data_IF_409637957121
#
_entry.id   IF_409637957121
#
_cell.length_a   1.000
_cell.length_b   1.000
_cell.length_c   1.000
_cell.angle_alpha   90.00
_cell.angle_beta   90.00
_cell.angle_gamma   90.00
#
_symmetry.space_group_name_H-M   'P 1'
#
loop_
_entity.id
_entity.type
_entity.pdbx_description
1 polymer ?
#
# COMPACT_ATOMS: atom_id res chain seq x y z
N UNK A 1 21.51 -2.55 -12.58
CA UNK A 1 20.04 -2.55 -12.34
C UNK A 1 20.17 -1.36 -11.65
N UNK A 2 18.99 -0.52 -12.36
CA UNK A 2 18.63 0.41 -11.77
C UNK A 2 17.89 0.08 -10.96
N UNK A 3 18.15 0.86 -9.24
CA UNK A 3 17.38 1.14 -8.17
C UNK A 3 15.58 0.59 -8.85
N UNK A 4 14.94 0.03 -9.01
CA UNK A 4 13.33 -0.18 -9.38
C UNK A 4 12.99 1.20 -8.01
N UNK A 5 12.92 1.96 -8.62
CA UNK A 5 12.02 3.40 -7.90
C UNK A 5 10.84 3.37 -8.42
N UNK A 6 9.65 2.85 -7.80
CA UNK A 6 8.32 3.19 -7.29
C UNK A 6 7.73 4.06 -6.44
N UNK A 7 7.08 4.99 -6.57
CA UNK A 7 6.17 6.01 -5.68
C UNK A 7 5.08 5.95 -5.40
N UNK A 8 5.02 6.26 -4.14
CA UNK A 8 3.52 6.26 -3.86
C UNK A 8 2.73 6.88 -4.60
N UNK A 9 1.38 7.14 -5.45
CA UNK A 9 1.21 8.24 -6.54
C UNK A 9 -0.12 8.82 -5.83
N UNK A 10 -0.88 8.00 -4.66
CA UNK A 10 -2.40 8.42 -3.92
C UNK A 10 -2.16 7.50 -2.43
N UNK A 11 -2.93 7.72 -1.53
CA UNK A 11 -3.33 7.66 -0.76
C UNK A 11 -4.85 7.71 -0.64
N UNK A 12 -5.39 6.21 0.41
CA UNK A 12 -6.49 6.35 0.39
C UNK A 12 -7.31 5.87 1.83
N UNK A 13 -8.09 6.26 2.33
CA UNK A 13 -8.87 6.21 3.50
C UNK A 13 -10.43 5.46 3.28
N UNK A 14 -10.94 4.53 3.82
CA UNK A 14 -12.11 4.35 3.90
C UNK A 14 -12.89 4.31 5.18
N UNK A 15 -13.34 5.15 6.31
CA UNK A 15 -14.04 5.13 7.18
C UNK A 15 -15.28 4.24 7.35
N UNK A 16 -16.13 4.43 5.63
CA UNK A 16 -17.22 3.40 5.69
C UNK A 16 -17.48 2.55 4.67
N UNK A 17 -18.10 2.00 4.96
CA UNK A 17 -18.14 0.22 3.71
C UNK A 17 -19.01 1.19 2.59
N UNK A 18 -20.01 1.94 2.63
CA UNK A 18 -20.36 2.75 1.33
C UNK A 18 -20.29 3.58 1.13
N UNK A 19 -19.27 4.54 2.02
CA UNK A 19 -18.76 5.91 1.16
C UNK A 19 -17.75 5.31 0.59
N UNK A 20 -17.56 6.53 -0.18
CA UNK A 20 -16.36 6.85 -1.23
C UNK A 20 -14.88 6.49 -0.50
N UNK A 21 -13.60 6.61 -1.31
CA UNK A 21 -12.42 6.56 -0.91
C UNK A 21 -12.31 7.90 -0.27
N UNK A 22 -11.59 8.50 0.74
CA UNK A 22 -11.22 9.88 0.74
C UNK A 22 -9.58 10.14 -0.08
N UNK A 23 -9.29 10.84 -0.69
CA UNK A 23 -8.00 10.63 -0.89
C UNK A 23 -7.50 11.82 0.08
N UNK A 24 -5.78 11.62 0.05
CA UNK A 24 -5.07 12.26 1.44
C UNK A 24 -3.88 12.22 0.99
N UNK A 25 -2.83 12.99 1.12
CA UNK A 25 -1.50 13.84 0.81
C UNK A 25 -0.34 13.09 1.59
N UNK A 26 -1.11 12.68 2.82
CA UNK A 26 -0.34 12.24 3.66
C UNK A 26 -1.43 11.30 4.91
N UNK A 27 -0.93 10.02 5.81
CA UNK A 27 -2.00 9.39 6.59
C UNK A 27 -0.65 8.59 7.58
N UNK A 28 -1.18 8.88 8.73
CA UNK A 28 -0.48 7.59 9.64
C UNK A 28 -0.59 6.36 9.99
N UNK A 29 0.20 5.73 9.17
CA UNK A 29 0.20 3.89 9.62
C UNK A 29 0.21 3.66 10.78
N UNK A 30 -0.83 3.04 12.05
CA UNK A 30 -0.94 2.29 12.95
C UNK A 30 -0.70 1.11 12.68
N UNK A 31 -0.35 -0.03 13.59
CA UNK A 31 -0.23 -1.52 13.46
C UNK A 31 -1.67 -1.96 12.56
N UNK A 32 -2.94 -1.70 12.72
CA UNK A 32 -4.15 -2.07 11.86
C UNK A 32 -4.94 -1.49 10.70
N UNK A 33 -3.64 -0.56 10.22
CA UNK A 33 -3.85 -0.03 9.12
C UNK A 33 -4.05 1.80 9.39
N UNK A 34 -4.28 2.70 8.21
CA UNK A 34 -4.24 3.89 8.15
C UNK A 34 -5.05 4.76 9.22
N UNK A 35 -4.73 5.77 9.81
CA UNK A 35 -5.93 6.20 10.78
C UNK A 35 -6.72 6.45 9.78
N UNK A 36 -8.20 6.64 10.51
CA UNK A 36 -9.67 6.81 10.20
C UNK A 36 -9.75 6.01 8.90
N UNK A 37 -8.85 4.60 8.24
CA UNK A 37 -9.66 3.97 7.57
C UNK A 37 -9.99 2.65 8.26
N UNK A 38 -11.10 2.11 8.00
CA UNK A 38 -11.84 0.92 8.73
C UNK A 38 -10.97 -0.17 8.62
N UNK A 39 -10.93 -1.03 10.03
CA UNK A 39 -10.27 -1.68 10.27
C UNK A 39 -10.96 -2.97 10.05
N UNK A 40 -10.21 -3.52 8.86
CA UNK A 40 -10.14 -4.88 8.00
C UNK A 40 -9.38 -6.05 8.46
N UNK A 41 -9.63 -7.37 8.05
CA UNK A 41 -9.02 -8.88 8.33
C UNK A 41 -7.30 -8.39 8.22
N UNK A 42 -6.95 -7.60 7.04
CA UNK A 42 -5.46 -7.03 6.43
C UNK A 42 -5.20 -5.89 6.85
N UNK A 43 -4.41 -5.18 7.64
CA UNK A 43 -3.92 -3.82 7.73
C UNK A 43 -3.84 -2.43 6.57
N UNK A 44 -2.83 -3.04 5.40
CA UNK A 44 -2.77 -2.31 4.08
C UNK A 44 -3.06 -3.31 3.30
N UNK A 45 -3.87 -2.25 2.24
CA UNK A 45 -4.18 -3.28 0.75
C UNK A 45 -3.13 -2.25 -0.05
N UNK A 46 -2.22 -2.31 -0.72
CA UNK A 46 -1.48 -1.57 -1.75
C UNK A 46 -2.11 -2.13 -3.54
N UNK A 47 -2.24 -0.74 -4.32
CA UNK A 47 -2.29 -1.60 -5.48
C UNK A 47 -1.49 -0.66 -6.92
N UNK A 48 -1.45 -0.93 -7.75
CA UNK A 48 -0.96 -0.35 -9.08
C UNK A 48 -1.72 1.06 -9.60
N UNK A 49 -0.98 2.10 -9.91
CA UNK A 49 -1.75 2.66 -10.62
C UNK A 49 -3.34 2.72 -11.96
N UNK A 50 -2.37 1.71 -12.31
CA UNK A 50 -2.89 1.00 -13.90
C UNK A 50 -3.97 0.13 -12.84
N UNK A 51 -4.24 -0.49 -12.29
CA UNK A 51 -4.60 -1.58 -11.48
C UNK A 51 -5.77 -0.54 -11.12
N UNK A 52 -5.94 0.15 -10.31
CA UNK A 52 -6.54 1.31 -9.74
C UNK A 52 -7.68 1.76 -10.55
N UNK A 53 -6.97 2.50 -11.85
CA UNK A 53 -7.70 2.98 -12.66
C UNK A 53 -8.63 2.14 -13.74
N UNK A 54 -8.12 0.69 -13.79
CA UNK A 54 -9.06 -0.22 -14.02
C UNK A 54 -10.21 -1.16 -13.45
N UNK A 55 -9.80 -1.22 -11.90
CA UNK A 55 -10.83 -1.88 -10.84
C UNK A 55 -11.18 -1.16 -10.07
N UNK A 56 -10.65 0.14 -9.56
CA UNK A 56 -11.34 0.97 -8.54
C UNK A 56 -11.36 -0.15 -7.48
N UNK A 57 -10.01 -0.41 -6.88
CA UNK A 57 -10.17 -1.49 -5.45
C UNK A 57 -10.07 -0.32 -4.26
N UNK A 58 -10.89 -0.55 -2.91
CA UNK A 58 -10.70 -0.18 -1.99
C UNK A 58 -9.10 -0.15 -1.19
N UNK A 59 -8.32 0.15 -2.16
CA UNK A 59 -6.90 0.29 -1.53
C UNK A 59 -6.21 1.38 -1.28
N UNK A 60 -5.38 1.41 -0.10
CA UNK A 60 -5.14 2.45 0.49
C UNK A 60 -3.88 3.16 0.19
N UNK A 61 -2.78 2.38 -0.35
CA UNK A 61 -2.10 2.67 -1.25
C UNK A 61 -1.90 2.51 -2.84
N UNK A 62 -1.84 3.36 -4.00
CA UNK A 62 -1.79 3.42 -4.70
C UNK A 62 0.23 3.43 -5.24
N UNK A 63 0.30 2.51 -6.06
CA UNK A 63 2.13 2.83 -6.54
C UNK A 63 1.39 3.06 -8.01
N UNK A 64 2.73 4.06 -8.40
CA UNK A 64 3.71 3.84 -9.86
C UNK A 64 4.83 2.87 -10.03
N UNK A 65 4.10 1.61 -10.46
CA UNK A 65 4.83 0.82 -10.89
C UNK A 65 4.19 -0.32 -11.39
N UNK A 66 5.15 -1.00 -12.11
CA UNK A 66 3.90 -2.09 -12.89
C UNK A 66 3.45 -3.17 -12.15
N UNK A 67 2.05 -3.92 -12.20
CA UNK A 67 1.44 -5.26 -11.65
C UNK A 67 2.36 -5.85 -10.91
N UNK A 68 3.22 -6.41 -12.07
CA UNK A 68 4.19 -7.84 -12.23
C UNK A 68 5.18 -7.53 -11.17
N UNK A 69 5.70 -6.32 -10.84
CA UNK A 69 6.67 -5.62 -9.72
C UNK A 69 6.53 -6.29 -8.42
N UNK A 70 5.23 -5.41 -8.46
CA UNK A 70 4.08 -5.15 -6.84
C UNK A 70 4.01 -6.92 -6.20
N UNK A 71 3.45 -7.82 -7.68
CA UNK A 71 3.23 -9.13 -7.06
C UNK A 71 4.73 -10.04 -6.46
N UNK A 72 6.01 -9.52 -7.17
CA UNK A 72 6.91 -9.87 -6.67
C UNK A 72 7.59 -9.52 -5.27
N UNK A 73 6.40 -8.58 -4.60
CA UNK A 73 7.06 -8.24 -3.28
C UNK A 73 6.28 -8.96 -2.26
N UNK A 74 5.59 -10.24 -3.15
CA UNK A 74 5.14 -11.18 -1.67
C UNK A 74 5.89 -11.69 -1.00
N UNK A 75 6.14 -11.51 0.77
CA UNK A 75 6.84 -12.01 1.24
C UNK A 75 7.90 -11.20 1.55
N UNK A 76 8.28 -10.25 1.11
CA UNK A 76 9.32 -9.18 1.18
C UNK A 76 8.96 -8.24 2.52
N UNK A 77 9.75 -7.37 2.59
CA UNK A 77 10.11 -6.19 3.87
C UNK A 77 10.16 -4.46 2.67
N UNK A 78 8.78 -4.16 2.84
CA UNK A 78 9.43 -2.64 1.55
C UNK A 78 8.98 -1.50 3.07
N UNK A 79 9.72 -0.49 2.75
CA UNK A 79 9.43 1.00 3.85
C UNK A 79 8.42 2.33 2.33
N UNK A 80 7.82 2.46 3.09
CA UNK A 80 6.94 4.04 2.42
C UNK A 80 7.59 5.16 3.40
N UNK A 81 7.82 6.42 3.52
CA UNK A 81 8.04 7.33 4.10
C UNK A 81 9.16 6.34 5.57
N UNK A 82 8.26 6.78 6.74
CA UNK A 82 8.34 6.60 7.95
C UNK A 82 7.79 4.56 8.43
N UNK A 83 7.04 4.73 7.31
CA UNK A 83 6.17 3.10 7.74
C UNK A 83 6.94 1.85 7.25
N UNK A 84 7.11 0.89 7.45
CA UNK A 84 7.70 -0.45 7.23
C UNK A 84 6.57 -1.59 7.16
N UNK A 85 6.37 -2.08 6.20
CA UNK A 85 5.52 -2.96 5.88
C UNK A 85 6.01 -4.29 5.53
N UNK A 86 5.34 -5.31 5.63
CA UNK A 86 5.73 -6.45 5.46
C UNK A 86 4.40 -7.62 4.35
N UNK A 87 4.78 -7.06 2.87
CA UNK A 87 3.67 -8.02 1.88
C UNK A 87 3.50 -9.30 2.26
N UNK A 88 2.47 -9.58 2.57
CA UNK A 88 1.98 -10.78 2.72
C UNK A 88 1.76 -11.78 1.48
N UNK A 89 0.57 -11.45 1.02
CA UNK A 89 -0.26 -11.83 -0.29
C UNK A 89 -1.11 -11.11 -1.09
N UNK A 90 -1.01 -11.98 -1.94
CA UNK A 90 -2.17 -11.12 -3.08
C UNK A 90 -3.48 -11.46 -2.61
N UNK A 91 -4.68 -10.61 -2.75
CA UNK A 91 -5.80 -10.69 -2.82
C UNK A 91 -6.59 -11.92 -4.00
N UNK A 92 -7.07 -12.51 -3.60
CA UNK A 92 -7.97 -13.65 -4.57
C UNK A 92 -9.42 -13.20 -4.92
N UNK A 93 -9.45 -12.11 -4.86
CA UNK A 93 -10.93 -11.37 -5.71
C UNK A 93 -10.69 -10.24 -6.38
N UNK A 94 -9.38 -9.20 -5.76
CA UNK A 94 -9.07 -7.81 -6.28
C UNK A 94 -7.71 -7.51 -6.55
N UNK A 95 -7.16 -6.45 -7.39
CA UNK A 95 -5.54 -6.42 -7.71
C UNK A 95 -5.12 -6.26 -6.56
N UNK A 96 -3.50 -5.91 -7.13
CA UNK A 96 -2.39 -5.52 -5.83
C UNK A 96 -2.03 -6.66 -4.92
N UNK A 97 -1.69 -6.73 -3.79
CA UNK A 97 -1.45 -7.02 -2.43
C UNK A 97 -1.51 -6.65 -1.16
N UNK A 98 -1.83 -7.27 -0.45
CA UNK A 98 -1.98 -7.11 1.40
C UNK A 98 -0.55 -6.96 1.95
N UNK A 99 -0.49 -6.15 2.46
CA UNK A 99 0.52 -5.65 4.04
C UNK A 99 0.30 -5.94 5.44
N UNK A 100 1.10 -6.48 5.96
CA UNK A 100 0.68 -6.33 7.50
C UNK A 100 1.74 -5.08 8.09
N UNK A 101 1.59 -4.49 8.88
CA UNK A 101 2.33 -3.39 9.58
C UNK A 101 3.73 -3.86 10.63
N UNK A 102 5.14 -3.65 10.54
CA UNK A 102 6.00 -3.49 10.74
C UNK A 102 6.33 -3.20 12.25
N UNK A 103 6.97 -1.75 11.22
CA UNK A 103 6.69 -0.43 12.12
C UNK A 103 5.96 0.57 11.38
N UNK A 104 4.76 1.44 12.56
CA UNK A 104 4.17 2.10 12.26
C UNK A 104 4.57 3.64 12.27
N UNK A 105 4.17 4.34 11.11
CA UNK A 105 4.89 5.64 10.89
C UNK A 105 4.12 6.47 10.18
N UNK A 106 4.27 7.74 9.52
CA UNK A 106 3.49 8.17 8.32
C UNK A 106 3.91 7.99 6.71
N UNK A 107 2.92 7.72 6.00
CA UNK A 107 3.33 7.73 4.88
C UNK A 107 2.73 8.57 3.66
N UNK A 108 3.27 9.40 2.82
CA UNK A 108 2.72 10.56 2.31
C UNK A 108 2.72 10.14 0.61
N UNK A 109 2.06 10.83 -0.35
CA UNK A 109 2.50 10.94 -1.59
C UNK A 109 3.72 11.60 -2.16
N UNK A 110 4.53 10.95 -3.22
CA UNK A 110 5.73 10.78 -3.53
C UNK A 110 6.97 10.47 -2.46
N UNK A 111 6.62 9.62 -1.71
CA UNK A 111 7.49 8.51 -0.91
C UNK A 111 7.82 7.34 -1.81
N UNK A 112 8.89 7.25 -1.53
CA UNK A 112 9.93 5.82 -2.35
C UNK A 112 9.49 4.48 -1.59
N UNK A 113 9.49 3.63 -2.58
CA UNK A 113 9.33 2.40 -2.17
C UNK A 113 11.29 1.61 -2.10
N UNK A 114 10.91 1.91 -0.78
CA UNK A 114 12.25 1.05 -0.58
C UNK A 114 12.34 -0.43 -0.07
N UNK A 115 12.94 -1.68 -0.89
CA UNK A 115 12.87 -3.07 -0.26
C UNK A 115 13.98 -3.12 0.49
N UNK A 116 13.94 -3.36 1.53
CA UNK A 116 14.38 -4.45 2.51
C UNK A 116 15.76 -5.33 1.74
N UNK A 117 16.76 -4.97 1.82
CA UNK A 117 18.22 -6.03 1.84
C UNK A 117 17.74 -7.16 2.45
N UNK A 118 17.70 -8.31 1.67
CA UNK A 118 17.49 -9.79 2.13
C UNK A 118 19.11 -10.13 2.95
N UNK A 119 18.87 -10.29 3.93
CA UNK A 119 19.83 -11.14 4.96
C UNK A 119 20.33 -12.40 3.53
#
# INVERSE_FOLDING_TARGET
>A
MSPMVATVSSLFIYPDSDSPGQELDSVEVTPTGPEGNRSKKHAVHLVTADDYVETHPKANIVLDMESTVLDKLVGRVIRLGECTLKVTQTPSQCAGVYADVVTPGAVSVDDTLMVAESE
#
